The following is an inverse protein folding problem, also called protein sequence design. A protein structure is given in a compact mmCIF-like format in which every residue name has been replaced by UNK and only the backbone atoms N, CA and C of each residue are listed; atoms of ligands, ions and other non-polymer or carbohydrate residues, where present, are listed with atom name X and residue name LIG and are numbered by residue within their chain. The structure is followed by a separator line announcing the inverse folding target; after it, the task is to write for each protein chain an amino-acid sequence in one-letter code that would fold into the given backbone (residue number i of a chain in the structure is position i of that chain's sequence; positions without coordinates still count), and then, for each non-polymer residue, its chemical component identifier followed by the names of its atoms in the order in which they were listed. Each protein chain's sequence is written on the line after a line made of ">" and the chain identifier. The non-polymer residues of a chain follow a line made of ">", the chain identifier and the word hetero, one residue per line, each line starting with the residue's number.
data_IF_468629292516
#
_entry.id   IF_468629292516
#
_cell.length_a   1.000
_cell.length_b   1.000
_cell.length_c   1.000
_cell.angle_alpha   90.00
_cell.angle_beta   90.00
_cell.angle_gamma   90.00
#
_symmetry.space_group_name_H-M   'P 1'
#
loop_
_entity.id
_entity.type
_entity.pdbx_description
1 polymer ?
#
# COMPACT_ATOMS: atom_id res chain seq x y z
N UNK A 1 -6.61 -4.41 -14.51
CA UNK A 1 -7.99 -3.63 -14.95
C UNK A 1 -9.08 -4.84 -13.78
N UNK A 2 -9.34 -5.37 -13.41
CA UNK A 2 -10.35 -5.72 -12.69
C UNK A 2 -9.80 -4.79 -10.60
N UNK A 3 -8.93 -4.68 -10.59
CA UNK A 3 -8.20 -3.95 -9.22
C UNK A 3 -8.85 -2.83 -9.31
N UNK A 4 -8.38 -2.32 -10.56
CA UNK A 4 -8.71 -0.22 -10.98
C UNK A 4 -10.25 -0.09 -10.45
N UNK A 5 -11.38 -1.36 -10.85
CA UNK A 5 -12.27 -1.66 -10.37
C UNK A 5 -12.85 -1.18 -8.82
N UNK A 6 -11.75 -2.15 -8.15
CA UNK A 6 -12.29 -2.14 -6.75
C UNK A 6 -11.99 -0.64 -6.35
N UNK A 7 -10.86 -0.39 -6.36
CA UNK A 7 -10.55 1.06 -6.03
C UNK A 7 -11.24 2.25 -6.44
N UNK A 8 -11.47 2.11 -7.66
CA UNK A 8 -12.50 3.13 -8.31
C UNK A 8 -14.10 3.32 -7.48
N UNK A 9 -14.35 1.98 -7.38
CA UNK A 9 -15.47 1.76 -5.84
C UNK A 9 -15.08 2.47 -5.01
N UNK A 10 -14.39 2.18 -4.18
CA UNK A 10 -13.83 2.77 -2.58
C UNK A 10 -13.91 4.08 -2.94
N UNK A 11 -13.14 4.78 -4.32
CA UNK A 11 -12.51 6.26 -4.31
C UNK A 11 -14.08 6.75 -4.05
N UNK A 12 -15.35 6.42 -4.92
CA UNK A 12 -16.41 7.17 -5.25
C UNK A 12 -17.41 6.67 -3.81
N UNK A 13 -17.41 5.44 -3.24
CA UNK A 13 -18.53 5.22 -2.22
C UNK A 13 -17.65 5.13 -0.86
N UNK A 14 -16.34 5.51 -0.95
CA UNK A 14 -15.88 5.57 0.43
C UNK A 14 -15.59 3.78 1.37
N UNK A 15 -16.37 3.17 0.71
CA UNK A 15 -16.79 1.82 1.10
C UNK A 15 -15.64 1.39 0.58
N UNK A 16 -15.06 0.37 1.43
CA UNK A 16 -14.04 -0.80 1.21
C UNK A 16 -14.95 -1.97 0.61
N UNK A 17 -15.30 -2.06 -0.74
CA UNK A 17 -15.92 -3.57 -0.64
C UNK A 17 -14.84 -5.25 -1.20
N UNK A 18 -14.78 -5.90 0.16
CA UNK A 18 -14.03 -6.78 0.14
C UNK A 18 -14.18 -7.98 -0.80
N UNK A 19 -15.48 -8.07 -1.25
CA UNK A 19 -16.14 -9.13 -2.42
C UNK A 19 -15.74 -8.55 -3.99
N UNK A 20 -15.59 -7.18 -3.91
CA UNK A 20 -15.40 -7.13 -5.15
C UNK A 20 -13.70 -6.67 -5.47
N UNK A 21 -12.95 -6.71 -4.13
CA UNK A 21 -11.67 -7.07 -3.81
C UNK A 21 -10.98 -8.59 -4.36
N UNK A 22 -11.70 -8.83 -3.82
CA UNK A 22 -11.35 -10.86 -3.86
C UNK A 22 -12.02 -11.05 -5.37
N UNK A 23 -12.82 -10.80 -5.92
CA UNK A 23 -13.36 -11.02 -7.77
C UNK A 23 -12.22 -10.41 -8.30
N UNK A 24 -11.41 -9.27 -8.03
CA UNK A 24 -10.62 -8.19 -8.29
C UNK A 24 -9.28 -9.19 -8.58
N UNK A 25 -8.95 -9.67 -7.51
CA UNK A 25 -7.60 -10.59 -7.54
C UNK A 25 -7.79 -11.86 -8.50
N UNK A 26 -9.17 -12.60 -7.95
CA UNK A 26 -9.55 -13.93 -8.70
C UNK A 26 -8.76 -13.70 -10.20
N UNK A 27 -9.76 -12.84 -10.81
CA UNK A 27 -9.16 -12.29 -12.55
C UNK A 27 -7.60 -11.90 -12.47
N UNK A 28 -7.18 -11.49 -11.43
CA UNK A 28 -5.95 -10.87 -11.92
C UNK A 28 -4.99 -12.13 -11.36
N UNK A 29 -5.30 -13.29 -10.77
CA UNK A 29 -4.67 -14.39 -10.51
C UNK A 29 -4.61 -15.24 -11.77
N UNK A 30 -5.59 -15.26 -12.50
CA UNK A 30 -6.06 -16.23 -13.79
C UNK A 30 -5.64 -15.76 -14.69
N UNK A 31 -4.94 -14.39 -15.00
CA UNK A 31 -4.66 -13.79 -16.07
C UNK A 31 -3.01 -14.06 -15.84
N UNK A 32 -2.62 -13.81 -14.74
CA UNK A 32 -1.20 -14.32 -14.62
C UNK A 32 -0.71 -15.28 -14.44
N UNK A 33 -1.28 -16.77 -14.75
CA UNK A 33 -0.99 -18.17 -15.14
C UNK A 33 0.49 -18.35 -14.78
N UNK A 34 1.28 -17.80 -15.85
CA UNK A 34 2.83 -17.96 -16.12
C UNK A 34 3.72 -17.61 -15.31
N UNK A 35 4.15 -16.99 -14.32
CA UNK A 35 5.01 -16.49 -13.76
C UNK A 35 5.91 -17.77 -13.27
N UNK A 36 7.26 -17.36 -13.88
CA UNK A 36 8.31 -18.47 -13.31
C UNK A 36 8.71 -17.81 -12.32
N UNK A 37 8.54 -18.26 -11.10
CA UNK A 37 9.46 -18.14 -9.90
C UNK A 37 11.20 -18.83 -9.98
N UNK A 38 11.55 -19.12 -10.91
CA UNK A 38 12.56 -20.04 -10.52
C UNK A 38 13.69 -18.56 -10.88
N UNK A 39 13.81 -17.34 -11.29
CA UNK A 39 15.04 -16.72 -11.67
C UNK A 39 15.05 -15.69 -10.62
N UNK A 40 15.92 -15.32 -10.49
CA UNK A 40 16.18 -14.06 -9.74
C UNK A 40 15.67 -12.48 -10.26
N UNK A 41 14.78 -11.93 -9.09
CA UNK A 41 14.30 -10.58 -9.68
C UNK A 41 14.73 -9.39 -9.70
N UNK A 42 14.23 -8.94 -10.57
CA UNK A 42 14.26 -7.57 -11.12
C UNK A 42 13.34 -6.56 -10.18
N UNK A 43 13.35 -5.23 -10.54
CA UNK A 43 12.93 -3.89 -9.91
C UNK A 43 11.31 -4.16 -10.13
N UNK A 44 11.07 -4.49 -10.68
CA UNK A 44 9.53 -4.62 -11.20
C UNK A 44 8.57 -5.72 -10.33
N UNK A 45 9.58 -6.85 -10.72
CA UNK A 45 8.65 -7.78 -9.54
C UNK A 45 8.17 -7.84 -8.46
N UNK A 46 9.49 -7.25 -7.92
CA UNK A 46 9.78 -6.53 -6.50
C UNK A 46 8.47 -5.47 -6.05
N UNK A 47 8.21 -4.88 -7.11
CA UNK A 47 7.10 -3.59 -7.36
C UNK A 47 5.55 -4.16 -7.04
N UNK A 48 5.48 -5.39 -8.15
CA UNK A 48 4.59 -5.90 -8.35
C UNK A 48 4.17 -6.65 -7.17
N UNK A 49 5.10 -7.60 -6.66
CA UNK A 49 5.12 -8.17 -5.13
C UNK A 49 4.50 -6.90 -4.50
N UNK A 50 4.86 -6.26 -3.95
CA UNK A 50 4.31 -5.13 -2.92
C UNK A 50 3.05 -4.79 -3.15
N UNK A 51 2.46 -4.04 -4.19
CA UNK A 51 1.63 -4.04 -5.08
C UNK A 51 0.16 -4.88 -4.95
N UNK A 52 0.96 -6.27 -5.26
CA UNK A 52 -0.30 -7.52 -4.64
C UNK A 52 -0.19 -7.97 -3.56
N UNK A 53 0.32 -7.43 -2.09
CA UNK A 53 0.50 -7.70 -1.23
C UNK A 53 -0.70 -6.70 -0.53
N UNK A 54 -0.59 -5.35 -0.96
CA UNK A 54 -1.07 -4.31 -0.67
C UNK A 54 -3.09 -4.49 -1.13
N UNK A 55 -2.77 -5.50 -2.18
CA UNK A 55 -4.59 -5.50 -2.81
C UNK A 55 -4.74 -6.08 -2.24
N UNK A 56 -4.32 -7.95 -1.68
CA UNK A 56 -4.69 -9.04 -0.85
C UNK A 56 -5.15 -8.34 0.73
N UNK A 57 -4.27 -7.06 1.52
CA UNK A 57 -4.86 -6.48 2.43
C UNK A 57 -6.23 -5.98 1.98
N UNK A 58 -6.83 -5.19 1.09
CA UNK A 58 -7.59 -4.51 1.10
C UNK A 58 -9.09 -5.90 0.78
N UNK A 59 -8.77 -6.98 0.31
CA UNK A 59 -9.36 -7.88 0.28
C UNK A 59 -9.99 -8.93 1.58
N UNK A 60 -9.01 -8.36 2.08
CA UNK A 60 -8.51 -9.50 3.88
C UNK A 60 -8.00 -10.85 3.61
N UNK A 61 -7.37 -10.53 2.41
CA UNK A 61 -6.90 -12.14 2.09
C UNK A 61 -5.30 -12.44 2.51
N UNK A 62 -4.80 -12.31 4.13
CA UNK A 62 -4.15 -11.92 4.68
C UNK A 62 -2.95 -13.04 4.53
N UNK A 63 -3.72 -14.30 4.66
CA UNK A 63 -3.19 -15.42 4.34
C UNK A 63 -2.21 -15.91 3.15
N UNK A 64 -3.24 -15.37 1.97
CA UNK A 64 -2.59 -15.18 0.47
C UNK A 64 -1.34 -14.25 0.95
N UNK A 65 -1.24 -13.32 0.66
CA UNK A 65 -0.22 -12.06 1.22
C UNK A 65 1.13 -13.07 1.71
N UNK A 66 0.66 -13.45 3.11
CA UNK A 66 2.08 -13.65 3.56
C UNK A 66 2.66 -15.54 2.37
N UNK A 67 1.69 -16.12 2.24
CA UNK A 67 2.48 -17.03 1.24
C UNK A 67 3.21 -16.48 0.20
N UNK A 68 2.58 -15.77 -0.22
CA UNK A 68 2.97 -15.12 -1.81
C UNK A 68 4.65 -14.54 -1.06
N UNK A 69 4.57 -13.81 -0.19
CA UNK A 69 5.76 -13.11 0.44
C UNK A 69 6.52 -13.96 0.55
N UNK A 70 6.14 -15.16 1.49
CA UNK A 70 7.28 -16.24 1.70
C UNK A 70 7.79 -17.17 0.84
N UNK A 71 7.11 -17.56 0.06
CA UNK A 71 7.26 -18.14 -1.24
C UNK A 71 8.35 -17.13 -1.92
N UNK A 72 8.49 -16.21 -2.45
CA UNK A 72 9.15 -15.29 -2.96
C UNK A 72 10.47 -14.90 -2.20
N UNK A 73 10.84 -14.59 -0.92
CA UNK A 73 11.66 -14.79 0.37
C UNK A 73 12.05 -15.92 0.09
N UNK A 74 11.82 -17.12 0.02
CA UNK A 74 12.29 -18.28 0.36
C UNK A 74 12.05 -19.21 1.57
N UNK A 75 11.01 -18.32 2.53
CA UNK A 75 10.84 -18.21 3.77
C UNK A 75 12.22 -17.14 4.84
N UNK A 76 12.52 -16.66 4.27
CA UNK A 76 13.79 -16.10 4.86
C UNK A 76 12.96 -15.32 5.89
N UNK A 77 13.82 -14.97 7.74
CA UNK A 77 12.82 -14.98 8.59
C UNK A 77 12.67 -13.20 8.17
N UNK A 78 11.69 -12.43 8.36
CA UNK A 78 11.03 -11.06 8.27
C UNK A 78 11.98 -10.35 9.60
N UNK A 79 12.31 -9.30 9.55
CA UNK A 79 12.25 -8.48 10.57
C UNK A 79 12.18 -6.82 10.09
N UNK A 80 11.45 -6.61 11.01
CA UNK A 80 10.98 -5.12 11.20
C UNK A 80 12.37 -4.09 11.05
N UNK A 81 12.95 -3.52 10.19
CA UNK A 81 14.45 -2.24 10.40
C UNK A 81 13.72 -0.88 9.83
N UNK A 82 14.70 0.00 9.65
CA UNK A 82 14.05 1.27 9.61
C UNK A 82 14.41 1.51 8.10
N UNK A 83 14.97 0.62 7.15
CA UNK A 83 15.52 0.40 5.92
C UNK A 83 14.50 -0.46 4.83
N UNK A 84 13.05 -1.00 5.01
CA UNK A 84 12.45 -1.37 4.59
C UNK A 84 12.39 -0.78 2.70
N UNK A 85 12.22 -1.66 1.99
CA UNK A 85 12.30 -1.95 0.81
C UNK A 85 10.56 -2.28 0.53
N UNK A 86 10.08 -1.87 -0.90
CA UNK A 86 8.53 -2.03 -0.98
C UNK A 86 8.02 -2.93 -0.33
N UNK A 87 8.30 -4.34 -0.99
CA UNK A 87 7.58 -5.14 -0.43
C UNK A 87 7.80 -6.26 0.94
N UNK A 88 9.05 -5.80 1.56
CA UNK A 88 9.30 -5.40 2.94
C UNK A 88 8.24 -4.69 4.17
N UNK A 89 8.34 -3.55 3.05
CA UNK A 89 6.84 -3.00 4.16
C UNK A 89 5.51 -3.31 3.91
N UNK A 90 5.23 -3.54 2.50
CA UNK A 90 4.03 -4.07 2.69
C UNK A 90 3.81 -5.19 3.45
N UNK A 91 4.57 -6.31 3.53
CA UNK A 91 4.27 -7.25 4.76
C UNK A 91 4.30 -6.95 5.69
N UNK A 92 5.03 -5.91 6.42
CA UNK A 92 4.71 -5.35 7.49
C UNK A 92 3.08 -4.99 7.77
N UNK A 93 2.88 -4.30 6.83
CA UNK A 93 1.72 -4.21 6.79
C UNK A 93 0.87 -4.77 7.19
N UNK A 94 0.98 -6.13 6.43
CA UNK A 94 0.20 -7.71 6.04
C UNK A 94 -0.11 -8.13 7.38
N UNK A 95 1.22 -8.15 8.28
CA UNK A 95 1.32 -8.93 9.42
C UNK A 95 0.67 -7.92 10.60
N UNK A 96 0.88 -6.33 10.73
CA UNK A 96 -0.34 -6.01 11.65
C UNK A 96 -1.93 -6.15 11.36
N UNK A 97 -2.10 -6.21 10.15
CA UNK A 97 -4.10 -6.30 9.69
C UNK A 97 -3.91 -7.90 10.31
N UNK A 98 -2.81 -8.65 9.61
CA UNK A 98 -3.14 -10.08 10.63
C UNK A 98 -3.50 -10.86 12.02
N UNK A 99 -2.20 -10.00 12.55
CA UNK A 99 -1.65 -10.45 13.86
C UNK A 99 -1.73 -9.90 14.49
N UNK A 100 -1.76 -8.54 14.58
CA UNK A 100 -1.62 -7.43 15.19
C UNK A 100 0.33 -7.21 15.85
N UNK A 101 0.80 -7.92 14.63
CA UNK A 101 2.47 -8.16 14.86
C UNK A 101 3.01 -7.20 15.54
N UNK A 102 2.78 -5.69 14.80
CA UNK A 102 3.57 -4.51 14.56
C UNK A 102 2.39 -3.70 15.00
N UNK A 103 2.83 -2.38 16.08
CA UNK A 103 2.31 -1.46 16.22
C UNK A 103 2.29 -0.11 15.10
N UNK A 104 1.19 0.45 14.93
CA UNK A 104 1.08 1.71 14.17
C UNK A 104 2.39 2.47 14.01
N UNK A 105 2.75 2.80 15.23
CA UNK A 105 4.00 3.64 15.04
C UNK A 105 5.35 3.19 15.00
N UNK A 106 5.46 1.66 15.24
CA UNK A 106 6.59 1.32 14.31
C UNK A 106 6.54 1.03 13.04
N UNK A 107 5.47 0.98 12.62
CA UNK A 107 5.12 0.83 10.92
C UNK A 107 5.47 2.52 10.44
N UNK A 108 4.87 3.54 11.00
CA UNK A 108 5.14 4.78 10.54
C UNK A 108 6.61 5.13 10.75
N UNK A 109 7.08 4.56 11.78
CA UNK A 109 8.58 5.04 12.22
C UNK A 109 9.72 4.13 10.95
N UNK A 110 9.39 2.74 10.89
CA UNK A 110 9.79 1.96 9.81
C UNK A 110 9.89 2.48 8.11
N UNK A 111 8.50 3.02 8.12
CA UNK A 111 8.57 3.03 6.68
C UNK A 111 8.61 4.57 6.39
N UNK A 112 8.58 5.53 7.31
CA UNK A 112 8.61 6.94 6.65
C UNK A 112 9.23 7.39 5.56
N UNK A 113 10.80 6.59 6.28
CA UNK A 113 12.13 7.40 5.12
C UNK A 113 11.38 6.75 3.42
N UNK A 114 10.66 5.57 3.21
CA UNK A 114 10.65 4.50 2.12
C UNK A 114 9.40 5.11 1.24
N UNK A 115 8.58 5.42 2.48
CA UNK A 115 7.19 6.51 2.12
C UNK A 115 7.30 7.66 1.58
N UNK A 116 8.22 8.54 2.06
CA UNK A 116 8.64 9.97 1.69
C UNK A 116 9.09 9.78 0.18
N UNK A 117 9.86 9.10 -0.07
CA UNK A 117 10.54 9.12 -1.21
C UNK A 117 9.83 8.61 -2.16
N UNK A 118 9.73 7.30 -1.92
CA UNK A 118 8.36 6.65 -2.80
C UNK A 118 7.02 7.17 -3.16
N UNK A 119 6.35 7.54 -2.41
CA UNK A 119 5.25 8.37 -3.08
C UNK A 119 5.45 9.28 -3.82
N UNK A 120 6.87 10.33 -3.09
CA UNK A 120 7.16 11.66 -4.52
C UNK A 120 7.24 10.79 -5.34
N UNK A 121 8.35 9.75 -6.23
CA UNK A 121 8.49 9.25 -7.47
C UNK A 121 6.97 8.44 -7.46
N UNK A 122 6.43 7.95 -7.67
CA UNK A 122 5.06 7.74 -8.13
C UNK A 122 4.19 8.62 -8.89
N UNK A 123 4.17 9.74 -7.62
CA UNK A 123 3.41 11.14 -8.15
C UNK A 123 4.31 11.53 -9.14
N UNK A 124 5.56 11.98 -9.12
CA UNK A 124 6.36 12.46 -10.68
C UNK A 124 6.52 11.45 -11.61
N UNK A 125 6.62 10.76 -11.71
CA UNK A 125 5.76 9.05 -12.38
C UNK A 125 4.58 9.34 -13.08
N UNK A 126 3.65 9.84 -12.80
CA UNK A 126 1.93 10.28 -13.09
C UNK A 126 1.43 8.69 -12.80
N UNK A 127 1.58 7.50 -11.47
CA UNK A 127 1.39 6.20 -10.98
C UNK A 127 0.23 6.98 -9.53
N UNK A 128 -0.84 7.68 -9.76
CA UNK A 128 -1.60 7.59 -9.04
C UNK A 128 -2.30 6.33 -8.11
N UNK A 129 -2.59 5.44 -8.71
CA UNK A 129 -3.13 4.31 -8.60
C UNK A 129 -1.97 3.49 -7.52
N UNK A 130 -0.64 3.46 -7.84
CA UNK A 130 0.16 2.80 -6.87
C UNK A 130 0.27 3.56 -5.61
N UNK A 131 0.40 4.70 -5.81
CA UNK A 131 0.64 5.59 -4.46
C UNK A 131 -0.52 5.76 -3.95
N UNK A 132 -1.46 5.70 -4.22
CA UNK A 132 -3.23 5.67 -3.36
C UNK A 132 -3.32 4.02 -2.55
N UNK A 133 -2.48 3.26 -3.64
CA UNK A 133 -2.46 2.11 -2.42
C UNK A 133 -1.62 1.88 -1.58
N UNK A 134 -0.68 2.60 -1.25
CA UNK A 134 0.23 3.01 0.23
C UNK A 134 -0.62 3.68 1.23
N UNK A 135 -0.97 4.84 0.59
CA UNK A 135 -1.89 5.54 1.19
C UNK A 135 -3.04 5.23 1.89
N UNK A 136 -4.04 4.36 1.33
CA UNK A 136 -5.09 3.84 1.70
C UNK A 136 -4.69 2.90 2.57
N UNK A 137 -3.71 2.38 2.71
CA UNK A 137 -2.92 0.77 3.33
C UNK A 137 -2.84 1.37 4.62
N UNK A 138 -1.88 2.65 4.60
CA UNK A 138 -1.11 3.37 5.75
C UNK A 138 -2.39 3.80 6.76
N UNK A 139 -3.15 4.89 5.30
CA UNK A 139 -4.34 4.92 6.58
C UNK A 139 -5.57 4.32 7.22
N UNK A 140 -5.74 3.09 6.49
CA UNK A 140 -6.20 1.72 6.86
C UNK A 140 -6.14 1.32 8.39
N UNK A 141 -4.66 1.24 8.40
CA UNK A 141 -3.89 0.60 9.70
C UNK A 141 -3.87 1.85 10.92
N UNK A 142 -4.22 3.64 10.72
CA UNK A 142 -4.17 4.47 12.02
C UNK A 142 -5.47 3.92 12.43
N UNK A 143 -5.99 4.34 13.79
CA UNK A 143 -7.16 4.09 14.65
C UNK A 143 -8.24 5.29 13.83
N UNK A 144 -7.83 6.23 13.21
CA UNK A 144 -8.84 7.17 12.59
C UNK A 144 -9.67 6.54 11.46
N UNK A 145 -10.97 6.63 11.44
CA UNK A 145 -11.41 6.51 9.76
C UNK A 145 -11.05 7.58 8.71
N UNK A 146 -10.69 7.22 7.84
CA UNK A 146 -10.61 8.34 6.71
C UNK A 146 -11.23 7.97 5.44
N UNK A 147 -12.01 9.34 5.27
CA UNK A 147 -12.46 9.52 3.89
C UNK A 147 -11.47 9.24 2.81
N UNK A 148 -12.14 8.88 1.48
CA UNK A 148 -11.22 8.90 0.72
C UNK A 148 -10.46 9.97 0.15
N UNK A 149 -10.91 11.47 0.45
CA UNK A 149 -10.36 12.66 0.00
C UNK A 149 -9.39 13.17 1.33
N UNK A 150 -9.48 12.49 2.26
CA UNK A 150 -8.67 12.61 3.42
C UNK A 150 -7.52 11.96 3.38
N UNK A 151 -7.43 10.71 2.74
CA UNK A 151 -6.99 9.39 2.12
C UNK A 151 -5.51 10.06 1.08
N UNK A 152 -6.39 11.24 0.24
CA UNK A 152 -5.25 11.60 -0.75
C UNK A 152 -4.57 12.60 -0.10
N UNK A 153 -5.06 13.32 0.62
CA UNK A 153 -4.17 14.40 1.81
C UNK A 153 -3.38 14.02 2.31
N UNK A 154 -3.49 13.03 2.78
CA UNK A 154 -2.00 12.25 3.52
C UNK A 154 -1.13 12.63 2.91
N UNK A 155 -0.91 12.37 1.26
CA UNK A 155 0.03 12.54 1.09
C UNK A 155 0.81 13.57 1.06
N UNK A 156 0.53 14.93 1.13
CA UNK A 156 0.79 15.82 1.71
C UNK A 156 1.87 16.20 2.84
N UNK A 157 1.45 15.30 3.38
CA UNK A 157 2.10 14.64 5.32
C UNK A 157 3.36 14.34 4.63
N UNK A 158 4.09 14.01 3.44
CA UNK A 158 5.07 13.50 3.21
C UNK A 158 5.61 14.33 2.64
N UNK A 159 5.35 15.70 1.50
CA UNK A 159 5.86 16.63 0.82
C UNK A 159 6.83 17.74 1.82
N UNK A 160 7.99 18.67 1.58
CA UNK A 160 8.24 19.80 2.32
C UNK A 160 6.97 21.03 2.07
N UNK A 161 7.18 21.26 3.00
CA UNK A 161 6.38 22.81 2.84
C UNK A 161 6.16 23.77 1.60
N UNK A 162 7.41 24.13 1.22
CA UNK A 162 8.01 24.48 0.08
C UNK A 162 6.79 23.93 -1.37
N UNK A 163 6.73 22.35 -1.09
CA UNK A 163 6.28 21.59 -2.70
C UNK A 163 4.85 21.16 -2.06
N UNK A 164 3.99 21.61 -0.83
CA UNK A 164 2.76 21.98 -0.86
C UNK A 164 2.04 22.78 -1.80
N UNK A 165 0.72 22.90 -2.71
CA UNK A 165 0.34 23.30 -3.02
C UNK A 165 -0.74 24.44 -2.03
N UNK A 166 -1.01 25.71 -2.71
CA UNK A 166 -1.02 26.92 -1.20
C UNK A 166 -2.79 26.44 -0.85
N UNK A 167 -3.52 25.66 -1.69
CA UNK A 167 -4.89 24.93 -1.14
C UNK A 167 -4.58 24.69 0.35
N UNK A 168 -3.60 23.91 0.17
CA UNK A 168 -3.09 22.47 1.29
C UNK A 168 -2.83 23.56 2.73
N UNK A 169 -1.91 24.24 2.13
CA UNK A 169 -1.31 25.44 3.45
C UNK A 169 -2.52 26.39 4.05
N UNK A 170 -3.88 26.61 3.40
CA UNK A 170 -4.95 27.39 3.40
C UNK A 170 -5.71 26.22 4.61
N UNK A 171 -6.04 24.84 4.19
CA UNK A 171 -6.62 23.89 4.76
C UNK A 171 -5.60 23.51 6.18
N UNK A 172 -4.46 23.91 5.99
CA UNK A 172 -3.62 23.32 7.33
C UNK A 172 -4.07 24.54 8.29
N UNK A 173 -3.68 25.84 8.19
CA UNK A 173 -3.93 27.10 8.88
C UNK A 173 -5.35 27.14 9.17
N UNK A 174 -6.85 26.78 8.76
CA UNK A 174 -8.04 27.00 9.29
C UNK A 174 -8.20 25.99 9.72
N UNK A 175 -7.61 24.33 10.50
CA UNK A 175 -7.20 23.46 11.17
C UNK A 175 -7.06 23.53 12.85
N UNK A 176 -6.77 24.50 12.92
CA UNK A 176 -6.40 25.10 14.81
C UNK A 176 -7.55 25.49 15.40
#
# INVERSE_FOLDING_TARGET
>A
MATALAFAHWVYTGNNDILLWKKAIYWQEELNTDLDHSKEMDSEDKENLALDILRYIQAKEYDKAIKQYELFTRGEIFKLSSRLNNYNLAYAYCLHFAEGQFSVEELEKAGRAFLKRHLKELYLMGRPTEMLYWLKTMCDARDKEYTPEEVIYTFYEFLEDKDKPDFIKELLENSV
#
